data_IF_553853480781
#
_entry.id   IF_553853480781
#
_cell.length_a   1.000
_cell.length_b   1.000
_cell.length_c   1.000
_cell.angle_alpha   90.00
_cell.angle_beta   90.00
_cell.angle_gamma   90.00
#
_symmetry.space_group_name_H-M   'P 1'
#
loop_
_entity.id
_entity.type
_entity.pdbx_description
1 polymer ?
#
# COMPACT_ATOMS: atom_id res chain seq x y z
N UNK A 1 -14.57 17.26 17.57
CA UNK A 1 -13.91 16.47 16.29
C UNK A 1 -13.57 17.92 15.38
N UNK A 2 -12.19 17.68 14.58
CA UNK A 2 -11.82 19.14 14.23
C UNK A 2 -11.76 19.11 12.63
N UNK A 3 -12.22 17.70 12.19
CA UNK A 3 -11.87 18.09 10.25
C UNK A 3 -12.52 18.91 9.31
N UNK A 4 -13.46 19.75 10.00
CA UNK A 4 -14.11 20.73 9.25
C UNK A 4 -13.37 21.73 9.18
N UNK A 5 -12.48 21.92 10.84
CA UNK A 5 -11.82 23.45 10.77
C UNK A 5 -10.14 23.10 10.71
N UNK A 6 -9.82 21.94 10.26
CA UNK A 6 -8.43 21.51 9.42
C UNK A 6 -8.47 21.38 7.97
N UNK A 7 -9.40 21.10 7.42
CA UNK A 7 -10.49 21.34 5.72
C UNK A 7 -10.15 22.84 5.86
N UNK A 8 -11.01 23.17 6.49
CA UNK A 8 -11.32 24.88 6.16
C UNK A 8 -10.06 26.01 6.33
N UNK A 9 -8.61 25.40 7.04
CA UNK A 9 -7.34 25.77 7.01
C UNK A 9 -6.71 25.49 6.22
N UNK A 10 -6.40 24.00 5.37
CA UNK A 10 -6.12 23.83 3.88
C UNK A 10 -6.65 24.75 3.17
N UNK A 11 -7.79 24.69 3.11
CA UNK A 11 -8.26 25.39 1.60
C UNK A 11 -8.01 26.74 1.91
N UNK A 12 -8.15 27.85 2.89
CA UNK A 12 -6.90 28.77 3.29
C UNK A 12 -5.80 29.00 2.51
N UNK A 13 -4.98 27.96 3.51
CA UNK A 13 -3.59 27.77 3.01
C UNK A 13 -3.37 27.82 1.22
N UNK A 14 -4.31 27.27 0.57
CA UNK A 14 -4.26 26.79 -0.79
C UNK A 14 -4.59 28.06 -1.05
N UNK A 15 -5.91 29.05 -0.83
CA UNK A 15 -5.90 30.07 -2.04
C UNK A 15 -4.85 30.92 -1.33
N UNK A 16 -4.30 31.25 -0.22
CA UNK A 16 -3.24 32.03 -0.27
C UNK A 16 -2.20 32.32 -1.05
N UNK A 17 -1.81 30.39 -0.87
CA UNK A 17 -0.55 30.10 -1.60
C UNK A 17 -0.80 30.40 -3.40
N UNK A 18 -2.06 30.07 -3.93
CA UNK A 18 -2.92 30.72 -5.51
C UNK A 18 -2.22 31.99 -5.48
N UNK A 19 -2.42 32.74 -4.25
CA UNK A 19 -2.53 34.39 -4.54
C UNK A 19 -1.10 34.55 -4.72
N UNK A 20 -0.28 34.16 -3.90
CA UNK A 20 1.20 34.36 -3.74
C UNK A 20 2.09 33.81 -4.59
N UNK A 21 1.27 32.91 -5.57
CA UNK A 21 2.56 32.04 -6.79
C UNK A 21 1.93 33.62 -7.90
N UNK A 22 0.57 33.29 -7.34
CA UNK A 22 0.33 34.17 -8.62
C UNK A 22 0.70 36.17 -9.07
N UNK A 23 1.50 36.54 -7.86
CA UNK A 23 1.93 37.72 -7.13
C UNK A 23 3.51 37.54 -7.47
N UNK A 24 4.33 36.76 -7.31
CA UNK A 24 5.62 36.14 -7.87
C UNK A 24 5.57 36.23 -9.35
N UNK A 25 4.66 35.00 -9.78
CA UNK A 25 4.66 35.19 -11.49
C UNK A 25 4.55 36.44 -11.96
N UNK A 26 3.65 37.36 -11.62
CA UNK A 26 3.35 38.50 -12.00
C UNK A 26 4.62 40.00 -11.70
N UNK A 27 5.82 39.63 -11.15
CA UNK A 27 6.80 40.30 -11.08
C UNK A 27 7.81 39.85 -11.69
N UNK A 28 8.66 41.02 -12.23
CA UNK A 28 10.02 40.70 -13.12
C UNK A 28 10.67 39.72 -12.82
N UNK A 29 11.49 39.30 -13.35
CA UNK A 29 12.32 38.35 -12.97
C UNK A 29 13.30 38.42 -12.00
N UNK A 30 13.73 37.95 -11.07
CA UNK A 30 14.68 37.29 -10.30
C UNK A 30 14.98 35.77 -10.16
N UNK A 31 15.98 35.46 -10.69
CA UNK A 31 16.01 33.42 -10.31
C UNK A 31 16.10 32.89 -9.24
N UNK A 32 16.88 33.65 -8.18
CA UNK A 32 16.90 33.10 -6.96
C UNK A 32 15.57 33.15 -6.01
N UNK A 33 14.61 34.52 -6.08
CA UNK A 33 13.96 34.24 -5.37
C UNK A 33 12.57 33.28 -6.03
N UNK A 34 12.44 32.71 -7.31
CA UNK A 34 11.47 31.59 -7.93
C UNK A 34 12.05 30.43 -7.54
N UNK A 35 13.37 29.91 -7.45
CA UNK A 35 14.10 28.65 -7.45
C UNK A 35 13.67 28.91 -5.77
N UNK A 36 14.12 29.71 -4.79
CA UNK A 36 13.91 29.86 -3.13
C UNK A 36 12.45 28.74 -2.94
N UNK A 37 11.38 30.01 -3.67
CA UNK A 37 9.87 29.68 -3.49
C UNK A 37 9.65 28.30 -3.84
N UNK A 38 10.04 27.81 -5.05
CA UNK A 38 9.49 26.45 -5.71
C UNK A 38 10.78 25.19 -4.56
N UNK A 39 11.44 25.49 -4.03
CA UNK A 39 12.14 24.63 -3.27
C UNK A 39 10.99 24.88 -1.57
N UNK A 40 11.00 25.99 -1.39
CA UNK A 40 9.93 25.93 -0.08
C UNK A 40 8.70 25.28 -0.28
N UNK A 41 7.85 25.77 -1.79
CA UNK A 41 6.91 25.07 -1.83
C UNK A 41 6.94 23.27 -1.96
N UNK A 42 7.57 22.90 -2.52
CA UNK A 42 8.26 21.09 -2.75
C UNK A 42 8.51 20.91 -1.21
N UNK A 43 9.29 21.57 -0.30
CA UNK A 43 9.39 20.49 0.92
C UNK A 43 8.20 20.81 1.94
N UNK A 44 7.93 22.44 2.33
CA UNK A 44 6.70 22.50 2.76
C UNK A 44 5.76 22.31 2.85
N UNK A 45 5.09 22.42 1.27
CA UNK A 45 3.57 22.19 0.93
C UNK A 45 2.65 21.35 1.76
N UNK A 46 4.07 19.23 1.01
CA UNK A 46 3.44 18.66 1.43
C UNK A 46 2.77 18.45 3.06
N UNK A 47 3.59 19.16 3.48
CA UNK A 47 3.84 19.03 5.52
C UNK A 47 2.12 20.12 5.87
N UNK A 48 1.59 20.62 4.85
CA UNK A 48 0.20 21.65 4.93
C UNK A 48 -0.79 20.99 4.81
N UNK A 49 -0.67 19.60 4.20
CA UNK A 49 -1.40 18.49 4.27
C UNK A 49 -1.62 17.87 2.84
N UNK A 50 -2.46 17.22 2.53
CA UNK A 50 -2.31 16.07 1.21
C UNK A 50 -2.93 16.83 -0.05
N UNK A 51 -2.31 16.66 -0.84
CA UNK A 51 -2.93 17.46 -2.08
C UNK A 51 -4.56 16.84 -2.46
N UNK A 52 -5.09 17.66 -2.86
CA UNK A 52 -6.45 17.63 -3.67
C UNK A 52 -6.97 16.06 -4.35
N UNK A 53 -5.49 15.55 -5.31
CA UNK A 53 -5.78 14.36 -5.31
C UNK A 53 -3.93 13.84 -5.34
N UNK A 54 -4.47 12.75 -5.48
CA UNK A 54 -3.27 12.00 -5.38
C UNK A 54 -2.16 12.42 -6.90
N UNK A 55 -0.58 12.27 -6.87
CA UNK A 55 -0.24 12.43 -7.97
C UNK A 55 -0.54 10.81 -8.68
N UNK A 56 -0.59 10.79 -10.45
CA UNK A 56 -0.64 10.16 -10.88
C UNK A 56 0.35 8.78 -10.59
N UNK A 57 0.51 7.75 -11.41
CA UNK A 57 1.31 6.99 -11.30
C UNK A 57 2.42 7.56 -12.11
N UNK A 58 2.22 7.67 -13.85
CA UNK A 58 3.28 8.16 -14.77
C UNK A 58 3.88 6.92 -15.07
N UNK A 59 3.95 5.89 -14.76
CA UNK A 59 4.73 4.78 -16.06
C UNK A 59 4.34 4.54 -17.32
N UNK A 60 5.60 5.53 -17.96
CA UNK A 60 5.03 5.87 -19.29
C UNK A 60 5.73 4.19 -20.32
N UNK A 61 7.14 3.92 -19.87
CA UNK A 61 7.94 2.96 -20.45
C UNK A 61 8.93 2.54 -19.52
N UNK A 62 8.65 1.10 -19.81
CA UNK A 62 10.36 0.60 -18.90
C UNK A 62 11.53 0.53 -19.85
N UNK A 63 12.70 0.91 -19.18
CA UNK A 63 14.33 0.97 -19.73
C UNK A 63 14.66 0.00 -19.45
N UNK A 64 14.85 -1.65 -20.41
CA UNK A 64 15.14 -2.82 -20.61
C UNK A 64 16.13 -3.20 -21.26
N UNK A 65 17.43 -3.44 -20.95
CA UNK A 65 18.31 -4.12 -22.11
C UNK A 65 18.52 -2.97 -23.69
N UNK A 66 18.58 -1.76 -23.23
CA UNK A 66 18.68 -0.97 -24.55
C UNK A 66 17.17 -0.61 -25.17
N UNK A 67 16.18 -1.76 -24.73
CA UNK A 67 14.87 -1.53 -25.49
C UNK A 67 14.08 -0.58 -24.41
N UNK A 68 12.97 0.11 -25.26
CA UNK A 68 11.79 1.13 -24.42
C UNK A 68 10.66 -0.15 -24.76
N UNK A 69 10.40 -0.32 -23.40
CA UNK A 69 8.66 -1.32 -23.90
C UNK A 69 8.18 -0.29 -23.08
N UNK A 70 6.98 0.24 -24.35
CA UNK A 70 5.23 1.30 -23.66
C UNK A 70 4.91 0.25 -22.51
N UNK A 71 4.33 0.99 -21.66
CA UNK A 71 3.52 0.65 -20.23
C UNK A 71 2.29 1.23 -20.72
N UNK A 72 0.85 0.27 -20.98
CA UNK A 72 -0.14 1.26 -20.83
C UNK A 72 -1.00 0.18 -19.78
N UNK A 73 -1.63 2.10 -18.81
CA UNK A 73 -2.14 2.05 -18.03
C UNK A 73 -3.45 1.94 -18.21
N UNK A 74 -4.46 0.81 -17.51
CA UNK A 74 -6.01 0.63 -17.98
C UNK A 74 -6.91 0.58 -16.41
N UNK A 75 -7.55 0.84 -16.00
CA UNK A 75 -8.62 0.64 -15.16
C UNK A 75 -9.64 -0.73 -15.59
N UNK A 76 -9.72 -1.94 -15.09
CA UNK A 76 -9.73 -3.27 -15.53
C UNK A 76 -10.73 -3.49 -14.34
N UNK A 77 -11.72 -2.90 -13.25
CA UNK A 77 -12.75 -3.40 -12.38
C UNK A 77 -11.92 -2.00 -11.88
N UNK A 78 -13.67 -1.89 -11.06
CA UNK A 78 -13.92 -0.72 -9.79
C UNK A 78 -15.32 -1.42 -8.67
N UNK A 79 -14.50 -0.67 -7.99
CA UNK A 79 -15.69 -1.00 -6.41
C UNK A 79 -15.88 1.04 -5.92
N UNK A 80 -16.45 0.91 -4.90
CA UNK A 80 -16.87 2.50 -4.67
C UNK A 80 -15.21 2.68 -3.68
N UNK A 81 -14.77 1.62 -3.25
CA UNK A 81 -13.64 2.49 -2.45
C UNK A 81 -12.26 1.54 -3.09
N UNK A 82 -12.18 1.12 -4.40
CA UNK A 82 -10.47 0.96 -4.74
C UNK A 82 -10.53 0.41 -6.25
N UNK A 83 -10.08 1.02 -7.14
CA UNK A 83 -9.48 0.80 -8.99
C UNK A 83 -8.92 -0.34 -8.63
N UNK A 84 -8.97 -1.44 -9.72
CA UNK A 84 -7.69 -2.46 -9.76
C UNK A 84 -7.23 -1.98 -11.26
N UNK A 85 -6.32 -1.02 -11.06
CA UNK A 85 -5.36 -0.90 -11.93
C UNK A 85 -4.63 -1.74 -12.63
N UNK A 86 -3.94 -2.04 -13.96
CA UNK A 86 -3.74 -2.81 -15.11
C UNK A 86 -2.17 -1.69 -15.02
N UNK A 87 -1.12 -1.75 -15.36
CA UNK A 87 0.08 -1.83 -16.00
C UNK A 87 0.16 -2.91 -16.70
N UNK A 88 0.44 -3.11 -17.75
CA UNK A 88 0.71 -3.52 -19.13
C UNK A 88 1.77 -3.43 -20.22
N UNK A 89 2.47 -4.52 -20.51
CA UNK A 89 3.39 -4.11 -21.50
C UNK A 89 4.01 -5.47 -22.75
N UNK A 90 4.25 -5.37 -23.95
CA UNK A 90 4.19 -6.36 -25.01
C UNK A 90 4.74 -7.96 -24.16
N UNK A 91 4.05 -8.88 -24.38
CA UNK A 91 4.40 -9.75 -24.10
C UNK A 91 4.69 -10.51 -22.57
N UNK A 92 4.02 -10.04 -21.77
CA UNK A 92 4.51 -10.29 -20.73
C UNK A 92 3.50 -11.80 -20.57
N UNK A 93 4.44 -12.25 -19.69
CA UNK A 93 3.90 -13.97 -19.58
C UNK A 93 3.46 -14.59 -18.32
N UNK A 94 3.51 -13.14 -17.39
CA UNK A 94 2.64 -13.83 -15.59
C UNK A 94 1.96 -12.53 -15.43
N UNK A 95 0.90 -12.51 -14.66
CA UNK A 95 0.24 -11.42 -14.07
C UNK A 95 0.36 -11.20 -12.38
N UNK A 96 0.69 -10.41 -12.09
CA UNK A 96 1.31 -10.01 -10.61
C UNK A 96 -0.01 -9.02 -9.65
N UNK A 97 -0.96 -9.63 -9.23
CA UNK A 97 -1.76 -8.84 -8.37
C UNK A 97 -1.32 -7.73 -7.00
N UNK A 98 -0.41 -6.90 -7.60
CA UNK A 98 -0.18 -6.34 -6.02
C UNK A 98 -1.42 -5.89 -5.38
N UNK A 99 -1.43 -6.10 -4.05
CA UNK A 99 -2.71 -5.74 -3.00
C UNK A 99 -1.84 -4.74 -2.10
N UNK A 100 -1.87 -3.17 -2.94
CA UNK A 100 -1.39 -2.30 -1.75
C UNK A 100 -1.90 -1.98 -0.31
N UNK A 101 -0.96 -1.55 0.57
CA UNK A 101 -1.96 -1.40 2.02
C UNK A 101 -2.92 -0.11 1.83
N UNK A 102 -3.77 -0.05 2.65
CA UNK A 102 -4.55 0.91 2.54
C UNK A 102 -3.89 1.60 4.51
N UNK A 103 -3.09 1.93 4.35
CA UNK A 103 -1.78 2.16 5.30
C UNK A 103 -2.34 3.50 5.38
N UNK A 104 -2.76 4.50 4.99
CA UNK A 104 -3.33 6.04 4.94
C UNK A 104 -2.74 6.65 3.62
N UNK A 105 -1.93 5.78 2.81
CA UNK A 105 -1.08 6.49 1.61
C UNK A 105 -1.92 6.14 0.41
N UNK A 106 -2.20 6.83 -0.66
CA UNK A 106 -2.28 6.33 -1.94
C UNK A 106 -1.58 5.36 -2.30
N UNK A 107 -1.56 4.25 -3.42
CA UNK A 107 -0.93 2.88 -3.84
C UNK A 107 -0.12 3.72 -4.89
N UNK A 108 0.25 5.16 -4.83
CA UNK A 108 1.03 5.60 -5.89
C UNK A 108 2.61 5.45 -5.30
N UNK A 109 2.39 5.17 -4.11
CA UNK A 109 3.58 5.17 -2.79
C UNK A 109 4.20 4.28 -3.31
N UNK A 110 3.58 2.66 -4.17
CA UNK A 110 4.51 1.82 -4.75
C UNK A 110 4.43 2.49 -5.96
N UNK A 111 4.84 3.09 -6.65
CA UNK A 111 5.61 3.43 -8.06
C UNK A 111 6.54 2.58 -8.28
N UNK A 112 7.65 2.60 -7.56
CA UNK A 112 8.68 1.79 -8.13
C UNK A 112 8.37 -0.08 -7.65
N UNK A 113 7.81 0.14 -7.11
CA UNK A 113 7.29 -1.33 -6.62
C UNK A 113 6.46 -1.93 -8.25
N UNK A 114 5.85 -1.10 -8.72
CA UNK A 114 5.02 -1.26 -9.48
C UNK A 114 5.74 -1.61 -10.99
N UNK A 115 6.69 -0.46 -11.26
CA UNK A 115 7.74 -0.45 -11.75
C UNK A 115 8.72 -1.88 -12.42
N UNK A 116 9.28 -1.84 -10.89
CA UNK A 116 10.17 -3.31 -10.95
C UNK A 116 9.80 -4.31 -11.09
N UNK A 117 8.06 -4.92 -10.78
CA UNK A 117 7.15 -5.94 -10.82
C UNK A 117 6.65 -6.21 -12.71
N UNK A 118 6.67 -4.81 -13.15
CA UNK A 118 6.41 -4.60 -15.04
C UNK A 118 8.06 -5.48 -15.25
N UNK A 119 9.10 -5.22 -15.27
CA UNK A 119 9.70 -6.20 -15.46
C UNK A 119 9.63 -8.06 -15.17
N UNK A 120 8.48 -8.66 -14.60
CA UNK A 120 8.74 -9.96 -14.68
C UNK A 120 7.15 -9.92 -15.18
N UNK A 121 5.94 -9.15 -15.18
CA UNK A 121 4.42 -9.37 -16.11
C UNK A 121 3.79 -8.40 -15.61
N UNK A 122 2.50 -8.64 -15.99
CA UNK A 122 1.49 -7.43 -16.32
C UNK A 122 0.93 -7.03 -14.75
N UNK A 123 1.54 -6.04 -14.35
CA UNK A 123 1.13 -5.74 -12.96
C UNK A 123 -0.72 -4.95 -12.86
N UNK A 124 -0.93 -5.81 -12.10
CA UNK A 124 -2.75 -5.40 -11.55
C UNK A 124 -2.17 -5.01 -10.33
N UNK A 125 -2.78 -3.08 -9.68
CA UNK A 125 -2.43 -2.23 -8.46
C UNK A 125 -3.93 -2.27 -8.05
N UNK A 126 -3.97 -2.80 -6.58
CA UNK A 126 -5.63 -2.27 -5.68
C UNK A 126 -5.15 -0.69 -5.37
N UNK A 127 -5.65 0.59 -6.22
CA UNK A 127 -5.70 1.67 -6.12
C UNK A 127 -6.95 2.47 -5.30
N UNK A 128 -6.57 2.95 -4.15
CA UNK A 128 -7.45 3.46 -2.97
C UNK A 128 -8.05 4.56 -3.29
N UNK A 129 -9.64 4.65 -3.37
CA UNK A 129 -10.53 6.04 -3.57
C UNK A 129 -10.26 6.64 -1.97
N UNK A 130 -10.23 7.72 -2.10
CA UNK A 130 -10.41 8.59 -0.69
C UNK A 130 -11.51 8.17 -0.25
N UNK A 131 -11.83 7.63 1.46
CA UNK A 131 -12.88 7.57 1.72
C UNK A 131 -13.57 8.59 1.84
N UNK A 132 -13.24 9.99 2.14
CA UNK A 132 -14.26 10.97 1.85
C UNK A 132 -14.52 11.32 0.71
N UNK A 133 -14.35 10.97 -0.64
CA UNK A 133 -14.98 10.94 -1.69
C UNK A 133 -15.42 9.59 -1.99
N UNK A 134 -15.89 8.88 -1.27
CA UNK A 134 -16.91 7.80 -1.31
C UNK A 134 -18.36 7.84 -0.76
N UNK A 135 -19.47 8.15 -1.61
CA UNK A 135 -20.73 8.08 -1.14
C UNK A 135 -20.97 7.76 0.28
N UNK A 136 -22.06 7.90 1.32
CA UNK A 136 -21.85 7.06 2.19
C UNK A 136 -23.32 5.92 2.08
N UNK A 137 -23.85 5.69 0.82
CA UNK A 137 -24.79 4.78 0.49
C UNK A 137 -24.27 3.53 -0.76
N UNK A 138 -22.76 3.82 -0.96
CA UNK A 138 -22.33 2.99 -1.20
C UNK A 138 -21.22 1.92 -0.30
N UNK A 139 -22.17 1.83 1.46
CA UNK A 139 -22.08 1.02 2.06
C UNK A 139 -20.46 1.53 2.89
N UNK A 140 -20.54 0.03 3.93
CA UNK A 140 -19.48 -0.23 4.43
C UNK A 140 -18.50 -0.48 4.22
N UNK A 141 -17.16 -0.33 4.53
CA UNK A 141 -15.87 -0.82 4.41
C UNK A 141 -14.89 -1.01 5.46
N UNK A 142 -15.04 -2.64 5.55
CA UNK A 142 -14.02 -3.11 6.65
C UNK A 142 -13.18 -4.65 6.26
N UNK A 143 -13.09 -5.11 7.15
CA UNK A 143 -12.18 -6.23 6.76
C UNK A 143 -13.02 -7.28 5.78
N UNK A 144 -14.03 -7.77 6.20
CA UNK A 144 -15.14 -8.00 5.44
C UNK A 144 -15.17 -7.94 3.90
N UNK A 145 -15.51 -6.27 3.78
CA UNK A 145 -15.37 -6.25 2.45
C UNK A 145 -14.16 -5.91 1.77
N UNK A 146 -12.92 -5.92 2.29
CA UNK A 146 -11.78 -6.20 1.60
C UNK A 146 -11.32 -7.59 1.41
N UNK A 147 -11.81 -8.61 1.90
CA UNK A 147 -11.78 -9.63 1.63
C UNK A 147 -12.11 -10.14 0.83
N UNK A 148 -13.90 -9.56 0.19
CA UNK A 148 -14.70 -10.01 -0.41
C UNK A 148 -14.25 -9.13 -1.87
N UNK A 149 -13.59 -7.99 -1.77
CA UNK A 149 -13.10 -7.05 -3.20
C UNK A 149 -12.10 -7.75 -3.59
N UNK A 150 -11.20 -8.48 -2.52
CA UNK A 150 -9.74 -9.13 -3.18
C UNK A 150 -10.54 -10.77 -3.71
N UNK A 151 -11.10 -11.12 -3.17
CA UNK A 151 -11.73 -12.44 -3.79
C UNK A 151 -12.40 -12.01 -5.57
N UNK A 152 -13.10 -11.29 -5.30
CA UNK A 152 -14.20 -10.96 -6.76
C UNK A 152 -12.56 -10.21 -7.45
N UNK A 153 -11.28 -9.44 -6.99
CA UNK A 153 -10.42 -9.07 -7.76
C UNK A 153 -9.66 -10.98 -8.45
N UNK A 154 -9.52 -11.73 -7.07
CA UNK A 154 -8.51 -12.48 -7.66
C UNK A 154 -9.39 -13.92 -8.80
N UNK A 155 -10.68 -13.58 -8.70
CA UNK A 155 -11.64 -13.84 -9.35
C UNK A 155 -11.63 -13.87 -10.95
N UNK A 156 -11.93 -12.37 -11.15
CA UNK A 156 -11.35 -11.91 -12.28
C UNK A 156 -9.95 -11.93 -12.98
N UNK A 157 -9.21 -11.97 -12.23
CA UNK A 157 -7.81 -12.21 -12.86
C UNK A 157 -7.69 -14.01 -13.15
N UNK A 158 -8.15 -14.72 -12.36
CA UNK A 158 -7.92 -16.42 -12.93
C UNK A 158 -8.32 -16.63 -14.18
N UNK A 159 -9.36 -15.88 -14.92
CA UNK A 159 -9.34 -16.32 -16.50
C UNK A 159 -8.68 -16.50 -17.19
N UNK A 160 -8.06 -15.59 -16.90
CA UNK A 160 -6.61 -15.70 -18.25
C UNK A 160 -5.44 -16.94 -17.77
N UNK A 161 -5.01 -17.42 -18.52
CA UNK A 161 -4.69 -18.46 -18.60
C UNK A 161 -3.27 -18.14 -18.13
N UNK A 162 -2.32 -17.42 -18.04
CA UNK A 162 -1.28 -16.94 -17.80
C UNK A 162 -0.89 -16.99 -15.88
N UNK A 163 0.11 -17.79 -15.50
CA UNK A 163 0.44 -17.45 -14.25
C UNK A 163 0.03 -16.44 -13.11
N UNK A 164 -1.05 -16.31 -12.34
CA UNK A 164 -1.32 -15.43 -11.30
C UNK A 164 -0.41 -15.42 -10.23
N UNK A 165 0.55 -14.31 -10.01
CA UNK A 165 1.16 -14.17 -8.60
C UNK A 165 0.34 -13.46 -7.96
N UNK A 166 0.01 -12.86 -6.73
CA UNK A 166 -0.17 -11.96 -5.28
C UNK A 166 0.72 -11.64 -4.52
N UNK A 167 0.89 -10.84 -4.65
CA UNK A 167 1.56 -9.54 -3.28
C UNK A 167 1.14 -8.88 -3.05
N UNK A 168 1.04 -9.02 -1.37
CA UNK A 168 0.62 -8.23 -0.99
C UNK A 168 1.27 -7.68 0.48
N UNK A 169 1.39 -6.44 0.80
CA UNK A 169 2.38 -5.65 1.24
C UNK A 169 1.59 -5.16 3.03
N UNK A 170 2.47 -5.01 3.75
CA UNK A 170 1.99 -4.81 5.12
C UNK A 170 0.34 -4.77 5.59
N UNK A 171 -0.22 -3.87 5.62
CA UNK A 171 -1.57 -4.60 6.10
C UNK A 171 -2.53 -5.22 5.30
N UNK A 172 -2.13 -4.65 3.69
CA UNK A 172 -2.69 -6.08 2.69
C UNK A 172 -2.50 -7.50 2.92
N UNK A 173 -1.70 -8.11 3.61
CA UNK A 173 -1.32 -9.51 3.78
C UNK A 173 -2.54 -10.09 4.69
N UNK A 174 -3.06 -9.16 5.36
CA UNK A 174 -4.40 -10.19 6.40
C UNK A 174 -5.62 -10.35 5.69
N UNK A 175 -6.37 -9.26 4.64
CA UNK A 175 -7.48 -9.64 4.10
C UNK A 175 -7.30 -10.53 2.64
N UNK A 176 -5.77 -10.45 2.19
CA UNK A 176 -5.27 -11.18 0.97
C UNK A 176 -4.90 -12.68 1.50
N UNK A 177 -4.69 -12.95 2.48
CA UNK A 177 -4.35 -14.08 2.83
C UNK A 177 -5.77 -14.73 3.26
N UNK A 178 -6.79 -14.18 4.19
CA UNK A 178 -7.98 -14.54 4.36
C UNK A 178 -9.09 -14.43 2.73
N UNK A 179 -8.90 -13.77 2.07
CA UNK A 179 -9.13 -14.36 0.73
C UNK A 179 -8.81 -15.13 0.09
N UNK A 180 -7.33 -15.52 0.03
CA UNK A 180 -6.97 -16.79 -0.72
C UNK A 180 -7.37 -17.97 0.30
N UNK A 181 -7.21 -18.08 1.69
CA UNK A 181 -8.19 -19.01 2.58
C UNK A 181 -9.44 -19.46 2.18
N UNK A 182 -10.36 -18.70 1.97
CA UNK A 182 -11.40 -18.57 1.50
C UNK A 182 -11.77 -18.99 -0.11
N UNK A 183 -11.38 -18.86 -0.74
CA UNK A 183 -11.16 -19.61 -1.99
C UNK A 183 -10.44 -20.79 -2.43
N UNK A 184 -9.57 -21.21 -1.38
CA UNK A 184 -9.16 -22.89 -1.15
C UNK A 184 -10.11 -23.42 -0.41
N UNK A 185 -10.53 -23.31 0.40
CA UNK A 185 -11.96 -23.79 1.42
C UNK A 185 -13.10 -24.41 -0.10
N UNK A 186 -13.33 -23.86 -0.86
CA UNK A 186 -14.35 -23.70 -1.71
C UNK A 186 -13.83 -24.46 -2.56
N UNK A 187 -12.66 -24.78 -2.93
CA UNK A 187 -12.05 -25.44 -4.09
C UNK A 187 -11.52 -25.00 -5.39
N UNK A 188 -11.04 -23.66 -5.01
CA UNK A 188 -10.72 -22.85 -6.47
C UNK A 188 -9.55 -23.04 -6.63
N UNK A 189 -8.92 -23.14 -7.55
CA UNK A 189 -7.63 -23.05 -7.97
C UNK A 189 -7.18 -21.92 -7.42
N UNK A 190 -5.84 -22.51 -7.05
CA UNK A 190 -5.11 -21.01 -6.19
C UNK A 190 -4.60 -20.37 -7.16
N UNK A 191 -3.98 -18.73 -7.02
CA UNK A 191 -2.43 -18.56 -7.58
C UNK A 191 -1.09 -19.22 -7.59
N UNK A 192 -0.53 -19.11 -8.57
CA UNK A 192 1.05 -19.79 -8.89
C UNK A 192 2.19 -19.56 -7.03
N UNK A 193 2.06 -18.31 -7.07
CA UNK A 193 2.36 -17.71 -5.72
C UNK A 193 1.58 -16.69 -5.12
N UNK A 194 2.35 -16.36 -3.44
CA UNK A 194 1.44 -15.74 -2.49
C UNK A 194 2.95 -15.04 -2.17
N UNK A 195 2.84 -13.80 -1.96
CA UNK A 195 3.95 -13.19 -1.25
C UNK A 195 3.34 -12.51 -0.29
N UNK A 196 4.08 -12.13 1.23
CA UNK A 196 2.97 -11.25 2.07
C UNK A 196 4.64 -10.70 2.49
N UNK A 197 4.81 -9.11 2.42
CA UNK A 197 6.12 -8.43 3.20
C UNK A 197 5.44 -7.64 3.99
N UNK A 198 6.24 -7.87 4.90
CA UNK A 198 6.15 -7.31 6.56
C UNK A 198 4.49 -6.79 6.62
N UNK A 199 3.91 -8.10 7.23
CA UNK A 199 2.46 -7.62 7.49
C UNK A 199 2.07 -8.69 8.84
N UNK A 200 1.58 -7.78 9.51
CA UNK A 200 1.12 -8.40 10.82
C UNK A 200 -0.04 -9.55 11.33
N UNK A 201 0.40 -10.94 10.48
CA UNK A 201 -0.28 -11.92 10.45
C UNK A 201 -0.58 -12.69 11.77
N UNK A 202 0.29 -12.61 12.76
CA UNK A 202 0.61 -12.93 14.34
C UNK A 202 0.74 -11.81 15.17
N UNK A 203 -0.15 -10.67 15.13
CA UNK A 203 0.45 -9.68 16.07
C UNK A 203 0.99 -9.22 17.48
N UNK A 204 0.93 -10.92 17.69
CA UNK A 204 0.96 -11.10 19.28
C UNK A 204 2.80 -11.58 19.50
N UNK A 205 3.58 -12.31 18.18
CA UNK A 205 5.05 -12.18 18.02
C UNK A 205 5.62 -11.02 17.89
N UNK A 206 6.83 -10.78 18.90
CA UNK A 206 7.09 -9.50 18.87
C UNK A 206 6.55 -8.03 18.81
N UNK A 207 5.78 -7.84 19.28
CA UNK A 207 4.52 -6.59 19.37
C UNK A 207 5.53 -5.46 18.75
N UNK A 208 5.12 -4.85 17.43
CA UNK A 208 5.55 -2.81 17.65
C UNK A 208 5.68 -2.16 18.35
N UNK A 209 5.63 -1.34 17.68
CA UNK A 209 4.97 0.21 18.30
C UNK A 209 4.40 0.35 17.89
N UNK A 210 3.46 0.25 16.62
CA UNK A 210 1.50 -0.01 16.49
C UNK A 210 1.25 -1.11 17.48
N UNK A 211 1.63 -1.99 17.08
CA UNK A 211 0.82 -3.20 18.05
C UNK A 211 0.42 -2.93 19.46
N UNK A 212 1.64 -2.45 20.01
CA UNK A 212 1.52 -1.88 21.52
C UNK A 212 0.68 -0.95 21.96
N UNK A 213 0.90 0.24 20.59
CA UNK A 213 -0.28 1.54 21.19
C UNK A 213 -1.52 0.72 20.67
N UNK A 214 -1.89 0.14 19.89
CA UNK A 214 -3.30 -0.55 19.41
C UNK A 214 -3.90 -1.19 20.82
N UNK A 215 -3.10 -1.96 21.39
CA UNK A 215 -3.40 -2.98 22.60
C UNK A 215 -3.67 -1.92 24.07
N UNK A 216 -3.19 -0.80 24.05
CA UNK A 216 -2.92 0.44 25.18
C UNK A 216 -4.51 0.93 24.93
N UNK A 217 -5.23 0.83 23.99
CA UNK A 217 -6.23 1.40 24.20
C UNK A 217 -7.71 0.72 23.76
N UNK A 218 -8.70 1.06 24.30
CA UNK A 218 -10.45 -0.02 24.15
C UNK A 218 -10.47 0.66 22.70
N UNK A 219 -11.57 0.20 21.87
CA UNK A 219 -12.35 0.61 20.71
C UNK A 219 -13.05 1.91 21.10
N UNK A 220 -13.33 1.59 22.04
CA UNK A 220 -14.47 3.12 22.61
C UNK A 220 -13.59 4.44 22.34
N UNK A 221 -12.27 4.12 22.89
CA UNK A 221 -11.35 5.43 22.83
C UNK A 221 -10.98 5.62 21.25
N UNK A 222 -10.44 4.92 20.46
CA UNK A 222 -9.96 5.29 19.53
C UNK A 222 -11.58 5.75 18.79
N UNK A 223 -12.82 5.01 18.57
CA UNK A 223 -14.39 5.99 18.26
C UNK A 223 -14.10 7.36 18.27
N UNK A 224 -13.52 7.28 19.54
CA UNK A 224 -13.89 9.24 20.26
C UNK A 224 -12.84 9.80 20.14
N UNK A 225 -11.61 9.73 19.57
CA UNK A 225 -9.76 9.96 19.52
C UNK A 225 -9.26 9.70 17.95
N UNK A 226 -9.56 9.03 17.49
CA UNK A 226 -9.31 8.35 16.33
C UNK A 226 -10.24 8.64 15.18
N UNK A 227 -11.26 8.62 15.23
CA UNK A 227 -12.22 8.69 14.24
C UNK A 227 -12.99 10.44 14.39
N UNK A 228 -13.47 11.06 12.80
CA UNK A 228 -13.58 11.98 12.58
C UNK A 228 -15.02 11.60 11.72
N UNK A 229 -15.92 12.73 11.18
CA UNK A 229 -16.92 12.73 10.18
C UNK A 229 -16.88 13.44 9.10
N UNK A 230 -16.79 13.06 7.88
CA UNK A 230 -16.22 13.72 6.66
C UNK A 230 -17.28 15.17 6.62
N UNK A 231 -16.63 16.49 6.55
CA UNK A 231 -17.61 17.41 6.17
C UNK A 231 -18.66 17.69 5.08
N UNK A 232 -18.84 18.52 4.68
CA UNK A 232 -19.72 18.95 4.02
C UNK A 232 -19.01 19.52 3.12
N UNK A 233 -19.25 19.36 1.35
CA UNK A 233 -18.34 19.45 0.05
C UNK A 233 -17.59 18.71 -0.38
N UNK A 234 -18.08 16.99 0.09
CA UNK A 234 -17.19 16.10 -0.27
C UNK A 234 -18.19 14.88 -0.47
N UNK A 235 -18.26 14.03 -1.38
CA UNK A 235 -19.03 13.26 -1.53
C UNK A 235 -19.67 12.06 -0.87
N UNK A 236 -18.08 11.82 0.10
CA UNK A 236 -18.78 11.24 1.27
C UNK A 236 -19.08 11.61 2.66
N UNK A 237 -19.62 12.47 2.61
CA UNK A 237 -20.05 13.89 3.65
C UNK A 237 -21.00 12.79 4.60
N UNK A 238 -20.68 13.14 6.41
CA UNK A 238 -21.00 12.39 6.95
C UNK A 238 -20.54 10.81 7.64
N UNK A 239 -19.70 10.23 6.34
CA UNK A 239 -19.08 8.97 6.60
C UNK A 239 -18.03 9.49 7.93
N UNK A 240 -18.01 7.91 8.54
CA UNK A 240 -17.10 8.48 9.73
C UNK A 240 -15.58 7.46 9.56
N UNK A 241 -14.20 8.72 9.63
CA UNK A 241 -13.47 8.13 8.92
C UNK A 241 -12.32 7.65 9.91
N UNK A 242 -11.31 7.19 9.48
CA UNK A 242 -9.80 7.97 10.41
C UNK A 242 -9.30 8.97 9.08
N UNK A 243 -8.90 10.01 9.93
CA UNK A 243 -8.99 11.06 8.62
C UNK A 243 -7.19 11.35 8.28
N UNK A 244 -7.25 11.56 7.53
CA UNK A 244 -5.56 12.01 6.73
C UNK A 244 -4.86 12.62 7.86
N UNK A 245 -5.31 13.88 8.86
CA UNK A 245 -4.71 14.80 9.36
C UNK A 245 -4.15 13.82 10.74
N UNK A 246 -4.79 13.19 11.53
CA UNK A 246 -4.47 12.09 12.45
C UNK A 246 -3.41 11.22 11.74
N UNK A 247 -3.83 10.65 10.52
CA UNK A 247 -2.49 9.45 10.05
C UNK A 247 -1.21 10.53 9.67
N UNK A 248 -0.84 11.36 9.40
CA UNK A 248 -0.43 12.18 9.09
C UNK A 248 0.87 12.39 9.92
N UNK A 249 -0.05 12.65 11.31
CA UNK A 249 0.04 13.60 12.72
C UNK A 249 1.21 11.51 13.65
N UNK A 250 0.49 10.29 13.00
CA UNK A 250 1.05 9.29 13.61
C UNK A 250 2.15 9.18 12.61
N UNK A 251 1.98 8.92 11.19
CA UNK A 251 3.43 8.43 10.13
C UNK A 251 4.53 9.47 10.76
N UNK A 252 4.53 10.94 11.26
CA UNK A 252 5.74 11.79 11.74
C UNK A 252 6.07 11.54 13.07
N UNK A 253 5.20 11.26 13.85
CA UNK A 253 5.94 10.45 15.38
C UNK A 253 6.75 9.09 14.90
N UNK A 254 6.00 7.87 14.49
CA UNK A 254 6.08 6.83 14.35
C UNK A 254 7.77 6.67 13.37
N UNK A 255 7.81 7.55 11.87
CA UNK A 255 8.82 7.26 11.01
C UNK A 255 9.12 8.61 10.46
N UNK A 256 9.82 9.46 11.57
CA UNK A 256 10.30 10.59 11.38
C UNK A 256 11.71 10.58 10.24
N UNK A 257 12.45 9.30 10.79
CA UNK A 257 13.52 9.40 10.06
C UNK A 257 13.34 9.02 8.37
N UNK A 258 12.19 8.57 7.90
CA UNK A 258 11.98 8.38 6.60
C UNK A 258 11.64 9.71 5.78
N UNK A 259 11.11 10.62 6.40
CA UNK A 259 10.70 11.68 6.06
C UNK A 259 11.88 13.00 5.84
N UNK A 260 12.13 12.55 6.39
CA UNK A 260 14.26 13.35 7.22
C UNK A 260 15.33 13.00 5.25
N UNK A 261 14.64 11.67 5.65
CA UNK A 261 15.60 11.34 4.26
C UNK A 261 15.29 11.71 2.83
N UNK A 262 13.99 11.97 3.02
CA UNK A 262 13.41 12.10 1.36
C UNK A 262 13.49 13.50 1.41
N UNK A 263 14.07 14.70 2.31
CA UNK A 263 14.15 16.07 2.35
C UNK A 263 15.58 15.91 2.28
N UNK A 264 16.27 15.20 2.11
CA UNK A 264 18.16 15.27 2.62
C UNK A 264 18.16 14.69 1.03
N UNK A 265 17.78 13.33 0.48
CA UNK A 265 17.96 13.42 -1.00
C UNK A 265 17.75 14.36 -2.15
N UNK A 266 16.37 14.92 -1.54
CA UNK A 266 15.98 16.12 -2.17
C UNK A 266 16.74 17.27 -2.60
N UNK A 267 17.55 17.40 -1.63
CA UNK A 267 18.71 18.40 -1.12
C UNK A 267 19.85 18.30 -1.68
N UNK A 268 20.21 16.92 -1.34
CA UNK A 268 21.40 16.88 -2.06
C UNK A 268 21.60 16.68 -3.47
N UNK A 269 20.33 16.28 -4.05
CA UNK A 269 20.03 16.50 -6.09
C UNK A 269 19.83 17.87 -6.17
N UNK A 270 19.36 18.94 -5.27
CA UNK A 270 19.32 20.15 -6.02
C UNK A 270 21.09 20.72 -5.38
N UNK A 271 21.45 20.22 -4.51
CA UNK A 271 23.11 20.97 -4.70
C UNK A 271 24.03 20.39 -5.88
N UNK A 272 23.35 19.24 -6.42
CA UNK A 272 24.54 18.73 -7.18
C UNK A 272 23.69 19.62 -8.34
N UNK A 273 23.10 20.50 -8.66
CA UNK A 273 22.25 21.04 -10.08
C UNK A 273 21.96 20.22 -11.23
N UNK A 274 21.47 18.89 -10.58
CA UNK A 274 20.86 17.57 -11.17
C UNK A 274 19.74 17.62 -11.81
N UNK A 275 18.92 18.19 -12.84
CA UNK A 275 17.31 18.46 -13.25
C UNK A 275 16.64 17.25 -12.99
N UNK A 276 17.22 16.26 -13.55
CA UNK A 276 16.48 14.83 -13.43
C UNK A 276 16.54 13.72 -11.98
N UNK A 277 17.56 14.13 -11.27
CA UNK A 277 17.57 13.51 -10.07
C UNK A 277 16.78 14.67 -9.18
N UNK A 278 16.51 16.06 -9.38
CA UNK A 278 15.63 16.92 -8.56
C UNK A 278 13.97 16.20 -8.45
N UNK A 279 13.95 15.90 -9.83
CA UNK A 279 12.74 15.94 -10.08
C UNK A 279 12.32 14.31 -9.80
N UNK A 280 12.88 13.57 -10.10
CA UNK A 280 12.62 12.27 -8.92
C UNK A 280 12.36 12.03 -7.41
N UNK A 281 13.51 13.02 -6.71
CA UNK A 281 13.43 13.10 -5.42
C UNK A 281 12.32 14.04 -5.02
N UNK A 282 11.50 14.89 -5.89
CA UNK A 282 10.50 15.39 -5.83
C UNK A 282 9.28 14.87 -5.60
N UNK A 283 9.29 13.97 -6.62
CA UNK A 283 8.07 12.87 -6.97
C UNK A 283 8.00 12.06 -5.97
N UNK A 284 9.40 11.36 -4.88
CA UNK A 284 9.03 10.50 -4.16
C UNK A 284 8.56 11.24 -3.17
N UNK A 285 8.85 12.41 -3.07
CA UNK A 285 8.31 13.18 -1.63
C UNK A 285 6.71 13.14 -1.74
N UNK A 286 6.36 13.94 -2.71
CA UNK A 286 4.85 13.80 -3.02
C UNK A 286 4.04 12.12 -2.81
N UNK A 287 4.65 11.38 -3.68
CA UNK A 287 4.00 10.22 -3.33
C UNK A 287 3.98 9.50 -2.02
N UNK A 288 5.26 9.97 -1.26
CA UNK A 288 5.07 9.70 0.24
C UNK A 288 3.96 10.29 0.87
N UNK A 289 4.13 11.95 0.59
CA UNK A 289 2.89 12.22 0.96
C UNK A 289 1.58 12.60 0.83
N UNK A 290 1.03 11.69 -0.03
CA UNK A 290 -0.06 11.56 -0.90
C UNK A 290 -0.95 10.16 -0.27
N UNK A 291 -1.89 11.36 1.05
CA UNK A 291 -2.36 10.05 1.97
C UNK A 291 -3.88 10.13 1.91
N UNK A 292 -5.12 9.41 2.44
CA UNK A 292 -6.26 9.28 2.01
C UNK A 292 -6.81 8.89 3.46
N UNK A 293 -8.21 9.50 3.89
CA UNK A 293 -8.79 9.01 4.50
C UNK A 293 -9.56 7.64 4.22
N UNK A 294 -8.84 6.73 5.64
CA UNK A 294 -9.36 5.63 5.99
C UNK A 294 -11.19 5.54 6.24
N UNK A 295 -11.49 4.80 5.63
CA UNK A 295 -13.06 3.86 6.48
C UNK A 295 -12.63 3.51 7.75
N UNK A 296 -13.53 4.03 8.67
CA UNK A 296 -13.85 4.02 10.05
C UNK A 296 -13.65 2.30 10.51
N UNK A 297 -14.47 1.75 9.85
CA UNK A 297 -14.93 0.05 10.04
C UNK A 297 -13.24 -0.49 9.83
N UNK A 298 -12.45 -0.30 8.50
CA UNK A 298 -11.43 -0.79 8.46
C UNK A 298 -10.29 -0.69 9.16
N UNK A 299 -10.42 0.64 9.64
CA UNK A 299 -9.23 1.18 10.85
C UNK A 299 -9.49 0.36 12.61
N UNK A 300 -11.15 0.35 12.72
CA UNK A 300 -11.09 -0.26 13.93
C UNK A 300 -11.51 -1.77 13.69
N UNK A 301 -11.65 -2.86 12.84
CA UNK A 301 -11.61 -3.91 12.29
C UNK A 301 -10.08 -4.14 12.44
N UNK A 302 -9.17 -3.18 12.29
CA UNK A 302 -7.85 -3.70 12.31
C UNK A 302 -7.34 -3.49 13.69
N UNK A 303 -7.84 -2.97 14.34
CA UNK A 303 -7.38 -2.72 15.44
C UNK A 303 -7.91 -4.12 16.36
N UNK A 304 -9.17 -4.31 16.04
CA UNK A 304 -9.68 -5.57 16.97
C UNK A 304 -9.63 -6.46 16.58
N UNK A 305 -9.33 -6.72 15.88
CA UNK A 305 -9.31 -8.10 14.91
C UNK A 305 -8.06 -8.81 14.09
N UNK A 306 -7.41 -8.19 14.08
CA UNK A 306 -5.77 -7.88 13.71
C UNK A 306 -4.59 -7.72 14.84
N UNK A 307 -4.84 -6.75 15.98
CA UNK A 307 -3.76 -6.45 17.00
C UNK A 307 -4.42 -6.43 18.33
N UNK A 308 -5.57 -6.65 18.74
CA UNK A 308 -5.94 -6.99 19.85
C UNK A 308 -6.75 -8.24 20.48
N UNK A 309 -7.31 -8.82 19.14
CA UNK A 309 -7.38 -10.34 19.19
C UNK A 309 -6.93 -11.63 18.16
N UNK A 310 -5.67 -11.08 17.83
CA UNK A 310 -5.08 -11.87 16.62
C UNK A 310 -5.68 -12.58 16.05
N UNK A 311 -6.65 -12.60 15.49
CA UNK A 311 -8.08 -13.77 15.01
C UNK A 311 -7.51 -14.50 14.15
N UNK A 312 -6.38 -13.93 12.90
CA UNK A 312 -5.84 -15.39 12.24
C UNK A 312 -4.86 -16.31 12.85
N UNK A 313 -3.74 -15.31 14.15
CA UNK A 313 -2.86 -15.89 14.69
C UNK A 313 -3.69 -17.15 16.10
N UNK A 314 -5.10 -16.93 16.24
CA UNK A 314 -5.68 -17.83 17.82
C UNK A 314 -6.74 -19.07 16.86
N UNK A 315 -6.66 -18.86 14.75
CA UNK A 315 -7.81 -19.39 14.08
C UNK A 315 -8.97 -19.42 14.45
N UNK A 316 -9.31 -17.80 15.11
CA UNK A 316 -10.96 -17.14 15.87
C UNK A 316 -11.30 -16.58 14.62
N UNK A 317 -10.28 -16.13 13.54
CA UNK A 317 -10.91 -15.13 12.33
C UNK A 317 -12.37 -15.94 11.97
N UNK A 318 -13.13 -14.90 11.54
CA UNK A 318 -14.74 -15.29 10.72
C UNK A 318 -14.67 -13.84 9.62
N UNK A 319 -15.20 -14.43 8.58
CA UNK A 319 -15.46 -13.20 7.25
C UNK A 319 -16.76 -13.98 7.03
N UNK A 320 -17.87 -12.74 6.92
CA UNK A 320 -19.35 -12.84 6.49
C UNK A 320 -19.78 -13.73 6.85
N UNK A 321 -19.48 -14.36 8.19
CA UNK A 321 -19.60 -15.98 9.31
C UNK A 321 -19.29 -17.08 8.53
N UNK A 322 -17.90 -17.22 7.90
CA UNK A 322 -16.96 -18.20 7.47
C UNK A 322 -15.92 -18.30 8.17
N UNK A 323 -15.40 -19.28 9.05
CA UNK A 323 -14.16 -19.25 9.34
C UNK A 323 -13.01 -19.08 8.59
N UNK A 324 -12.43 -18.61 8.43
CA UNK A 324 -10.93 -18.37 8.07
C UNK A 324 -10.08 -19.63 8.17
N UNK A 325 -9.40 -20.45 7.28
CA UNK A 325 -8.91 -21.43 7.51
C UNK A 325 -7.60 -21.66 6.18
N UNK A 326 -6.56 -20.75 7.00
CA UNK A 326 -5.09 -20.54 5.71
C UNK A 326 -4.46 -22.18 5.86
N UNK A 327 -5.18 -23.08 6.29
CA UNK A 327 -4.43 -24.69 6.45
C UNK A 327 -5.39 -25.34 5.51
N UNK A 328 -6.45 -24.76 4.60
CA UNK A 328 -6.38 -25.49 3.24
C UNK A 328 -5.53 -24.98 2.13
N UNK A 329 -4.78 -23.95 2.19
CA UNK A 329 -3.72 -23.68 1.08
C UNK A 329 -3.17 -24.79 0.45
N UNK A 330 -3.04 -25.22 -0.79
CA UNK A 330 -2.43 -26.27 -1.10
C UNK A 330 -1.84 -25.83 -2.53
N UNK A 331 -0.67 -26.26 -3.67
CA UNK A 331 -0.79 -25.76 -4.68
C UNK A 331 -0.23 -24.95 -5.24
N UNK A 332 0.55 -23.67 -4.48
CA UNK A 332 1.13 -22.39 -4.42
C UNK A 332 2.04 -21.79 -3.71
N UNK A 333 2.72 -21.25 -4.35
CA UNK A 333 4.49 -21.42 -3.46
C UNK A 333 3.72 -19.78 -2.44
N UNK A 334 4.21 -20.07 -1.18
CA UNK A 334 4.57 -18.66 -0.28
C UNK A 334 5.99 -18.28 0.23
N UNK A 335 5.77 -17.44 0.03
CA UNK A 335 7.10 -16.27 0.20
C UNK A 335 6.80 -15.11 1.21
N UNK A 336 7.21 -15.05 2.45
CA UNK A 336 7.24 -14.81 3.68
C UNK A 336 8.25 -13.20 3.67
N UNK A 337 8.34 -11.72 3.68
CA UNK A 337 9.52 -11.68 3.67
C UNK A 337 9.80 -10.52 5.20
N UNK A 338 10.67 -10.42 5.54
CA UNK A 338 10.67 -9.34 7.05
C UNK A 338 11.99 -8.56 7.15
N UNK A 339 12.03 -7.35 7.17
CA UNK A 339 12.91 -6.72 7.34
C UNK A 339 13.24 -6.82 9.15
N UNK A 340 14.92 -6.54 9.21
CA UNK A 340 15.57 -6.95 10.67
C UNK A 340 15.48 -5.55 11.72
N UNK A 341 15.28 -4.45 10.84
CA UNK A 341 15.17 -2.82 11.16
C UNK A 341 13.89 -2.68 11.02
N UNK A 342 12.55 -3.70 10.88
CA UNK A 342 11.00 -3.08 10.73
C UNK A 342 10.40 -2.90 12.17
N UNK A 343 10.35 -1.40 12.10
CA UNK A 343 9.59 -0.94 13.16
C UNK A 343 8.14 -0.87 13.35
N UNK A 344 7.31 -1.49 11.97
CA UNK A 344 5.95 -1.14 11.95
C UNK A 344 5.48 -2.64 12.56
N UNK A 345 6.09 -3.71 11.68
CA UNK A 345 5.68 -5.09 11.99
C UNK A 345 6.47 -6.03 12.30
N UNK A 346 6.41 -6.51 13.62
CA UNK A 346 7.13 -6.99 14.70
C UNK A 346 7.84 -8.78 13.81
N UNK A 347 8.79 -8.95 14.14
CA UNK A 347 10.09 -10.26 14.01
C UNK A 347 9.43 -11.12 14.08
N UNK A 348 8.65 -12.49 12.80
CA UNK A 348 7.87 -13.22 12.80
C UNK A 348 6.07 -13.38 12.68
N UNK A 349 6.02 -11.70 12.88
CA UNK A 349 4.23 -11.53 12.53
C UNK A 349 4.14 -12.30 11.31
N UNK A 350 4.53 -12.12 10.25
CA UNK A 350 4.57 -12.24 8.51
C UNK A 350 4.51 -13.94 8.56
N UNK A 351 6.20 -13.89 8.97
CA UNK A 351 6.42 -15.68 9.12
C UNK A 351 5.64 -16.39 9.73
N UNK A 352 4.65 -16.21 10.92
CA UNK A 352 3.45 -16.57 11.25
C UNK A 352 2.57 -17.67 9.99
N UNK A 353 2.50 -17.15 8.94
CA UNK A 353 2.01 -17.32 7.50
C UNK A 353 2.24 -18.93 7.39
N UNK A 354 3.56 -19.40 7.89
CA UNK A 354 4.30 -21.06 7.55
C UNK A 354 3.45 -21.43 8.62
N UNK A 355 3.12 -21.04 9.51
CA UNK A 355 2.69 -22.41 10.59
C UNK A 355 0.69 -22.13 10.19
N UNK A 356 0.25 -21.14 9.84
CA UNK A 356 -1.35 -20.70 9.60
C UNK A 356 -1.38 -21.74 8.08
N UNK A 357 -0.73 -21.87 7.06
CA UNK A 357 -1.05 -22.68 6.13
C UNK A 357 0.16 -23.76 6.12
N UNK A 358 0.00 -24.35 7.10
CA UNK A 358 -0.17 -25.74 7.30
C UNK A 358 -0.12 -26.95 6.47
N UNK A 359 -0.85 -26.67 5.24
CA UNK A 359 -1.42 -27.17 4.49
C UNK A 359 -0.47 -27.24 2.99
N UNK A 360 0.78 -26.32 2.90
CA UNK A 360 1.82 -26.40 2.01
C UNK A 360 2.89 -26.93 1.99
N UNK A 361 3.50 -27.72 1.22
CA UNK A 361 4.34 -28.42 0.91
C UNK A 361 5.83 -27.79 1.67
N UNK A 362 6.60 -28.79 1.53
CA UNK A 362 7.98 -28.05 2.37
C UNK A 362 8.69 -26.87 1.27
N UNK A 363 8.74 -27.78 0.19
CA UNK A 363 8.96 -27.03 -1.35
C UNK A 363 8.55 -25.51 -1.91
N UNK A 364 7.39 -26.07 -1.32
CA UNK A 364 6.25 -24.33 -1.25
C UNK A 364 6.86 -22.87 -0.61
N UNK A 365 7.21 -23.62 0.43
CA UNK A 365 7.85 -22.35 1.89
C UNK A 365 9.06 -21.79 1.61
N UNK A 366 8.57 -20.59 1.27
CA UNK A 366 10.05 -20.08 0.70
C UNK A 366 9.94 -18.20 2.32
N UNK A 367 10.62 -17.90 2.85
CA UNK A 367 11.35 -16.88 3.83
C UNK A 367 12.31 -16.36 3.66
N UNK A 368 12.33 -15.42 3.61
CA UNK A 368 13.57 -14.32 3.55
C UNK A 368 13.32 -13.01 4.86
N UNK A 369 14.61 -12.63 5.64
CA UNK A 369 14.90 -11.94 6.26
C UNK A 369 15.66 -10.96 5.87
N UNK A 370 15.52 -9.55 5.63
CA UNK A 370 16.52 -8.92 4.84
C UNK A 370 17.25 -7.94 6.35
N UNK A 371 18.60 -7.79 6.01
CA UNK A 371 19.64 -7.49 7.15
C UNK A 371 19.57 -5.63 6.83
N UNK A 372 19.31 -5.25 7.92
CA UNK A 372 19.36 -3.25 8.21
C UNK A 372 18.36 -2.92 7.26
N UNK A 373 16.91 -3.80 6.91
CA UNK A 373 16.12 -3.44 6.09
C UNK A 373 14.92 -2.38 7.02
N UNK A 374 14.58 -1.72 6.85
CA UNK A 374 12.75 -0.74 7.91
C UNK A 374 12.25 -1.74 6.66
N UNK A 375 10.93 -0.70 7.09
CA UNK A 375 9.33 -1.60 6.83
C UNK A 375 9.33 -0.94 5.26
N UNK A 376 9.64 0.53 4.91
CA UNK A 376 9.34 0.99 3.27
C UNK A 376 10.33 0.66 2.86
N UNK A 377 11.93 -0.24 3.36
CA UNK A 377 12.66 -0.98 2.50
C UNK A 377 12.54 -2.09 1.51
N UNK A 378 11.59 -2.78 2.38
CA UNK A 378 10.97 -3.56 1.73
C UNK A 378 10.37 -4.07 0.34
N UNK A 379 9.67 -2.97 0.25
CA UNK A 379 8.60 -2.59 -1.31
C UNK A 379 9.32 -1.45 -1.72
N UNK A 380 10.32 -0.53 -1.40
CA UNK A 380 10.32 0.28 -2.28
C UNK A 380 12.26 0.54 -1.79
N UNK A 381 13.07 1.38 -2.98
CA UNK A 381 14.60 1.71 -3.10
C UNK A 381 15.15 0.45 -3.18
N UNK A 382 16.65 0.50 -2.71
CA UNK A 382 17.55 -0.26 -2.82
C UNK A 382 17.43 -1.43 -2.08
N UNK A 383 16.91 -1.89 -1.23
CA UNK A 383 16.52 -3.01 -0.24
C UNK A 383 15.69 -3.72 -1.32
N UNK A 384 14.11 -3.04 -1.80
CA UNK A 384 13.51 -4.08 -2.19
C UNK A 384 14.20 -4.08 -3.99
N UNK A 385 15.05 -3.60 -4.39
CA UNK A 385 15.30 -4.08 -5.66
C UNK A 385 16.60 -5.28 -5.91
N UNK A 386 17.46 -4.92 -5.00
CA UNK A 386 18.56 -5.73 -4.56
C UNK A 386 18.81 -7.22 -3.56
N UNK A 387 17.48 -7.15 -2.91
CA UNK A 387 17.24 -8.39 -1.94
C UNK A 387 16.03 -9.10 -2.19
N UNK A 388 14.68 -8.28 -2.14
CA UNK A 388 13.73 -8.25 -2.33
C UNK A 388 13.17 -8.82 -3.69
N UNK A 389 13.58 -8.15 -4.32
CA UNK A 389 12.91 -8.55 -5.45
C UNK A 389 13.63 -10.04 -6.20
N UNK A 390 14.84 -9.73 -5.97
CA UNK A 390 15.38 -11.43 -7.05
C UNK A 390 14.81 -12.43 -6.45
N UNK A 391 14.59 -12.71 -4.96
CA UNK A 391 14.27 -13.62 -4.58
C UNK A 391 12.44 -13.87 -4.75
N UNK A 392 11.97 -12.84 -4.75
CA UNK A 392 10.53 -12.70 -5.75
C UNK A 392 10.34 -13.70 -6.79
N UNK A 393 11.30 -13.08 -8.29
CA UNK A 393 11.46 -13.33 -9.15
C UNK A 393 11.79 -14.90 -8.75
N UNK A 394 12.86 -15.26 -8.38
CA UNK A 394 13.17 -16.80 -8.08
C UNK A 394 11.62 -17.92 -7.89
N UNK A 395 11.03 -17.48 -6.59
CA UNK A 395 10.02 -17.81 -6.41
C UNK A 395 9.13 -17.55 -7.47
N UNK A 396 8.51 -16.64 -8.09
CA UNK A 396 7.28 -17.02 -9.42
C UNK A 396 8.29 -17.86 -10.26
N UNK A 397 9.52 -18.16 -10.54
CA UNK A 397 10.00 -19.08 -11.89
C UNK A 397 9.64 -20.13 -11.45
N UNK A 398 9.81 -20.33 -9.88
CA UNK A 398 9.65 -21.94 -9.24
C UNK A 398 7.85 -22.71 -8.97
N UNK A 399 6.90 -21.65 -8.84
CA UNK A 399 5.79 -21.71 -9.15
C UNK A 399 5.19 -21.86 -10.27
N UNK A 400 5.96 -21.51 -11.69
CA UNK A 400 6.03 -21.45 -12.80
C UNK A 400 5.90 -23.08 -13.50
N UNK A 401 7.23 -23.11 -12.96
CA UNK A 401 7.96 -24.32 -13.30
C UNK A 401 6.90 -26.11 -12.77
N UNK A 402 5.84 -25.72 -12.03
CA UNK A 402 5.52 -26.87 -11.36
C UNK A 402 4.60 -26.70 -12.15
N UNK A 403 3.85 -25.83 -12.82
CA UNK A 403 2.50 -25.77 -13.70
C UNK A 403 2.40 -26.42 -14.65
N UNK A 404 1.91 -27.74 -15.09
CA UNK A 404 1.74 -28.15 -16.65
C UNK A 404 0.64 -27.18 -16.91
N UNK A 405 1.03 -26.84 -18.39
CA UNK A 405 -0.21 -25.66 -19.29
C UNK A 405 -1.43 -26.28 -19.34
N UNK A 406 -2.49 -26.02 -18.74
CA UNK A 406 -3.98 -25.74 -18.81
C UNK A 406 -4.00 -25.79 -20.45
N UNK A 407 -4.88 -27.28 -21.12
CA UNK A 407 -5.06 -27.21 -22.50
C UNK A 407 -6.06 -26.66 -22.85
#
# INVERSE_FOLDING_TARGET
MWYALVEQQRQWLRAWRATTRYAFDAWPALTLPRAASACYADLFEPLLGPAATPPPFAIEALLRDGRRDEVVETCIASTPFCDLRRFSRPRAQRMVLLCAPLAGHAAVMMRETVETLLADGDVYVTDWTNARDVPRDAGRFGLDEYVAMLDGFIELLARDDRPLHVVAVCQATFPALGALALRAQRGLPPPASVTLIGGPLDARLNPSTLGVAANSHSLDWCRRHLIDVVPAGFAGHGRSVFPTYLQQAEIAIVYPHRYLSLIDGYTQAALQFDPGAVANARRALLEYTALLDMPAEYFLDTVDIVFQRACLGNHTWRVAGVRVEPDALRGTALLTVEGTCDAVTGAGQTHAAHALCSGLAADERHRIDVDGCDHYGLFTGVRWRDDVHPVLEAVFAHAEAGRTPRH
#
